data_IF_644074754237
#
_entry.id   IF_644074754237
#
_cell.length_a   1.000
_cell.length_b   1.000
_cell.length_c   1.000
_cell.angle_alpha   90.00
_cell.angle_beta   90.00
_cell.angle_gamma   90.00
#
_symmetry.space_group_name_H-M   'P 1'
#
loop_
_entity.id
_entity.type
_entity.pdbx_description
1 polymer ?
#
# COMPACT_ATOMS: atom_id res chain seq x y z
N UNK A 1 -21.26 29.09 14.67
CA UNK A 1 -21.13 28.19 13.88
C UNK A 1 -19.87 26.77 14.68
N UNK A 2 -20.31 25.71 14.90
CA UNK A 2 -19.68 24.94 15.72
C UNK A 2 -18.06 24.42 14.73
N UNK A 3 -17.13 24.47 16.13
CA UNK A 3 -15.70 24.68 15.55
C UNK A 3 -15.50 23.51 14.33
N UNK A 4 -16.28 22.06 14.33
CA UNK A 4 -15.63 21.48 13.50
C UNK A 4 -15.99 21.82 12.17
N UNK A 5 -17.72 22.57 11.60
CA UNK A 5 -17.88 22.59 10.66
C UNK A 5 -16.93 24.06 9.97
N UNK A 6 -16.46 25.32 10.84
CA UNK A 6 -15.32 25.93 10.36
C UNK A 6 -14.10 24.95 9.96
N UNK A 7 -13.60 24.33 10.50
CA UNK A 7 -12.65 23.23 10.40
C UNK A 7 -13.19 23.00 8.92
N UNK A 8 -13.85 22.03 8.57
CA UNK A 8 -14.36 21.52 7.38
C UNK A 8 -14.22 22.66 6.15
N UNK A 9 -14.82 24.09 6.61
CA UNK A 9 -14.83 24.51 5.53
C UNK A 9 -13.04 25.04 4.62
N UNK A 10 -12.58 25.21 6.02
CA UNK A 10 -11.22 25.19 5.75
C UNK A 10 -10.52 24.37 5.04
N UNK A 11 -10.50 23.17 5.05
CA UNK A 11 -10.60 21.96 4.18
C UNK A 11 -11.07 21.72 2.78
N UNK A 12 -12.51 22.27 2.76
CA UNK A 12 -12.88 22.87 1.24
C UNK A 12 -12.22 23.24 0.70
N UNK A 13 -11.47 24.62 1.15
CA UNK A 13 -10.74 26.01 1.04
C UNK A 13 -9.84 25.55 0.24
N UNK A 14 -9.09 24.70 0.55
CA UNK A 14 -7.80 24.36 0.53
C UNK A 14 -7.90 23.24 -1.05
N UNK A 15 -6.44 23.33 -1.85
CA UNK A 15 -6.35 22.97 -3.02
C UNK A 15 -6.31 21.34 -2.76
N UNK A 16 -6.66 20.66 -2.32
CA UNK A 16 -6.08 19.13 -1.59
C UNK A 16 -8.05 18.47 -2.09
N UNK A 17 -7.67 17.71 -2.47
CA UNK A 17 -8.51 16.86 -3.21
C UNK A 17 -8.37 15.29 -2.98
N UNK A 18 -9.69 14.72 -2.14
CA UNK A 18 -9.49 13.58 -1.27
C UNK A 18 -10.77 12.04 -1.65
N UNK A 19 -9.72 10.91 -2.01
CA UNK A 19 -10.57 9.80 -2.08
C UNK A 19 -10.19 9.21 -0.58
N UNK A 20 -11.58 9.17 -0.26
CA UNK A 20 -11.44 8.29 1.47
C UNK A 20 -12.12 7.08 1.15
N UNK A 21 -11.60 6.10 1.72
CA UNK A 21 -12.18 4.58 2.07
C UNK A 21 -12.21 4.30 3.39
N UNK A 22 -13.40 3.93 3.92
CA UNK A 22 -13.97 3.11 5.48
C UNK A 22 -14.53 1.74 5.83
N UNK A 23 -14.30 0.86 6.66
CA UNK A 23 -14.75 0.08 6.98
C UNK A 23 -14.39 -0.61 8.00
N UNK A 24 -15.89 -0.73 8.76
CA UNK A 24 -16.11 -1.49 10.38
C UNK A 24 -16.62 -0.03 10.93
N UNK A 25 -16.24 1.40 10.49
CA UNK A 25 -16.43 2.31 11.57
C UNK A 25 -15.48 3.47 10.61
N UNK A 26 -15.44 5.06 11.18
CA UNK A 26 -15.09 6.16 10.57
C UNK A 26 -16.76 6.74 9.13
N UNK A 27 -17.46 6.14 9.22
CA UNK A 27 -18.43 6.81 8.27
C UNK A 27 -18.79 8.47 8.41
N UNK A 28 -18.81 8.55 9.95
CA UNK A 28 -19.41 9.88 10.49
C UNK A 28 -17.97 10.82 9.83
N UNK A 29 -16.84 10.60 9.62
CA UNK A 29 -15.98 11.37 8.84
C UNK A 29 -16.19 11.86 7.66
N UNK A 30 -16.96 11.02 6.71
CA UNK A 30 -17.24 11.33 5.54
C UNK A 30 -18.47 12.15 5.63
N UNK A 31 -18.88 11.52 6.38
CA UNK A 31 -20.72 12.45 6.56
C UNK A 31 -20.64 13.59 6.93
N UNK A 32 -19.78 13.88 7.70
CA UNK A 32 -19.34 14.91 8.73
C UNK A 32 -18.41 15.94 7.12
N UNK A 33 -17.70 15.45 6.46
CA UNK A 33 -17.10 16.47 5.39
C UNK A 33 -18.23 16.83 4.37
N UNK A 34 -19.56 15.51 3.90
CA UNK A 34 -19.84 16.02 2.75
C UNK A 34 -21.39 16.94 3.30
N UNK A 35 -21.14 17.10 4.62
CA UNK A 35 -22.60 17.85 5.34
C UNK A 35 -22.31 19.74 5.11
N UNK A 36 -21.02 19.90 5.04
CA UNK A 36 -20.34 21.20 4.97
C UNK A 36 -20.62 21.86 3.45
N UNK A 37 -21.25 22.60 3.25
CA UNK A 37 -20.95 23.11 1.62
C UNK A 37 -19.28 23.52 1.00
N UNK A 38 -19.32 23.23 0.06
CA UNK A 38 -17.94 23.01 -0.91
C UNK A 38 -17.06 21.63 -0.74
N UNK A 39 -17.90 20.39 -0.51
CA UNK A 39 -17.32 18.97 -0.38
C UNK A 39 -17.03 19.02 -1.92
N UNK A 40 -17.66 19.08 -2.83
CA UNK A 40 -16.82 19.42 -4.32
C UNK A 40 -16.20 19.76 -4.52
N UNK A 41 -15.45 20.61 -4.11
CA UNK A 41 -14.23 20.89 -4.25
C UNK A 41 -13.31 19.84 -3.50
N UNK A 42 -12.83 19.38 -2.57
CA UNK A 42 -12.16 18.40 -1.61
C UNK A 42 -12.71 16.96 -2.26
N UNK A 43 -14.08 16.93 -2.12
CA UNK A 43 -14.38 15.20 -2.32
C UNK A 43 -14.31 14.58 -3.33
N UNK A 44 -13.56 14.08 -4.16
CA UNK A 44 -13.64 13.30 -5.26
C UNK A 44 -14.46 11.92 -5.41
N UNK A 45 -14.58 11.22 -4.16
CA UNK A 45 -15.19 9.61 -4.05
C UNK A 45 -14.92 9.16 -2.73
N UNK A 46 -15.76 8.56 -2.10
CA UNK A 46 -15.80 7.75 -1.01
C UNK A 46 -16.34 6.80 -1.20
N UNK A 47 -15.44 5.70 -0.53
CA UNK A 47 -15.79 3.90 -0.59
C UNK A 47 -16.48 3.62 0.70
N UNK A 48 -17.16 2.32 0.71
CA UNK A 48 -17.17 1.87 1.98
C UNK A 48 -17.44 0.29 1.64
N UNK A 49 -16.17 -0.57 1.61
CA UNK A 49 -16.14 -1.55 1.37
C UNK A 49 -16.42 -2.60 2.24
N UNK A 50 -17.75 -2.56 3.17
CA UNK A 50 -18.04 -3.04 4.56
C UNK A 50 -18.07 -4.61 4.61
N UNK A 51 -18.61 -5.60 3.51
CA UNK A 51 -18.11 -6.76 3.59
C UNK A 51 -17.00 -7.27 2.84
N UNK A 52 -16.35 -8.40 3.54
CA UNK A 52 -15.17 -9.56 3.26
C UNK A 52 -14.98 -9.30 1.78
N UNK A 53 -16.00 -9.86 1.07
CA UNK A 53 -15.73 -9.95 -0.31
C UNK A 53 -15.82 -8.89 -1.63
N UNK A 54 -16.85 -7.55 -0.96
CA UNK A 54 -16.21 -6.34 -0.94
C UNK A 54 -15.35 -5.35 -0.90
N UNK A 55 -14.30 -6.01 0.07
CA UNK A 55 -12.77 -5.81 0.75
C UNK A 55 -11.94 -5.85 -0.31
N UNK A 56 -12.25 -7.36 -0.67
CA UNK A 56 -11.25 -8.39 -1.12
C UNK A 56 -11.33 -7.76 -2.81
N UNK A 57 -12.61 -7.41 -3.47
CA UNK A 57 -12.91 -6.46 -4.67
C UNK A 57 -12.00 -5.14 -4.32
N UNK A 58 -12.07 -4.34 -3.41
CA UNK A 58 -11.81 -3.21 -3.69
C UNK A 58 -10.46 -2.70 -3.35
N UNK A 59 -9.43 -3.82 -2.79
CA UNK A 59 -8.19 -3.90 -2.84
C UNK A 59 -7.13 -5.18 -3.96
N UNK A 60 -7.91 -5.63 -4.55
CA UNK A 60 -7.53 -7.13 -5.77
C UNK A 60 -7.09 -7.87 -4.95
N UNK A 61 -7.48 -7.99 -3.63
CA UNK A 61 -6.85 -9.21 -3.03
C UNK A 61 -7.61 -9.60 -1.54
N UNK A 62 -7.22 -10.51 -1.14
CA UNK A 62 -8.23 -10.99 0.63
C UNK A 62 -6.69 -10.60 1.16
N UNK A 63 -7.06 -9.87 2.22
CA UNK A 63 -5.93 -9.13 3.52
C UNK A 63 -6.28 -10.83 4.38
N UNK A 64 -5.13 -10.56 4.96
CA UNK A 64 -5.01 -11.43 6.70
C UNK A 64 -6.00 -11.75 7.04
N UNK A 65 -5.50 -9.85 7.61
CA UNK A 65 -6.61 -9.42 8.54
C UNK A 65 -7.46 -8.00 7.98
N UNK A 66 -8.96 -8.06 7.71
CA UNK A 66 -9.52 -7.26 7.48
C UNK A 66 -9.50 -5.78 8.28
N UNK A 67 -9.40 -5.89 9.33
CA UNK A 67 -8.38 -4.50 10.36
C UNK A 67 -7.52 -4.57 11.11
N UNK A 68 -6.54 -4.39 10.26
CA UNK A 68 -5.17 -4.18 10.57
C UNK A 68 -4.49 -2.99 9.92
N UNK A 69 -3.29 -2.61 10.46
CA UNK A 69 -2.67 -1.88 9.57
C UNK A 69 -1.91 -2.08 8.19
N UNK A 70 -1.69 -2.99 7.74
CA UNK A 70 -1.87 -3.67 6.51
C UNK A 70 -2.95 -3.07 5.70
N UNK A 71 -3.96 -3.91 6.20
CA UNK A 71 -5.26 -3.50 5.11
C UNK A 71 -5.44 -2.19 5.65
N UNK A 72 -5.32 -1.28 5.89
CA UNK A 72 -5.52 0.23 6.13
C UNK A 72 -4.50 1.07 4.96
N UNK A 73 -3.16 0.19 5.31
CA UNK A 73 -2.20 0.80 4.27
C UNK A 73 -2.72 0.76 2.82
N UNK A 74 -2.96 -0.43 2.20
CA UNK A 74 -3.20 -0.69 1.30
C UNK A 74 -4.79 -0.38 0.90
N UNK A 75 -5.83 0.18 1.43
CA UNK A 75 -6.54 0.88 1.35
C UNK A 75 -6.65 2.33 0.64
N UNK A 76 -5.60 2.88 1.68
CA UNK A 76 -5.06 4.25 1.55
C UNK A 76 -4.61 4.32 0.44
N UNK A 77 -3.59 3.26 0.02
CA UNK A 77 -2.35 3.32 -1.43
C UNK A 77 -3.44 3.04 -2.34
N UNK A 78 -4.69 2.74 -2.47
CA UNK A 78 -5.97 2.79 -3.25
C UNK A 78 -6.78 3.74 -3.57
N UNK A 79 -7.04 3.83 -2.37
CA UNK A 79 -7.37 5.47 -2.28
C UNK A 79 -6.94 6.54 -3.29
N UNK A 80 -5.53 6.62 -2.63
CA UNK A 80 -4.51 7.52 -3.62
C UNK A 80 -4.53 7.27 -5.03
N UNK A 81 -4.16 5.92 -5.43
CA UNK A 81 -4.17 5.61 -6.81
C UNK A 81 -5.16 6.06 -7.58
N UNK A 82 -6.34 5.90 -7.08
CA UNK A 82 -8.10 6.11 -7.45
C UNK A 82 -7.85 8.01 -7.91
N UNK A 83 -7.43 8.86 -6.88
CA UNK A 83 -7.59 10.35 -6.55
C UNK A 83 -6.97 10.56 -8.00
N UNK A 84 -5.61 10.36 -8.41
CA UNK A 84 -4.74 9.88 -9.68
C UNK A 84 -5.52 9.65 -10.90
N UNK A 85 -6.30 8.46 -10.85
CA UNK A 85 -6.55 8.32 -12.08
C UNK A 85 -8.43 8.92 -12.27
N UNK A 86 -9.28 9.60 -11.17
CA UNK A 86 -10.25 10.26 -11.47
C UNK A 86 -9.63 11.62 -11.93
N UNK A 87 -9.01 12.41 -10.91
CA UNK A 87 -8.47 14.32 -11.09
C UNK A 87 -6.95 13.61 -11.81
N UNK A 88 -6.87 13.68 -13.38
CA UNK A 88 -5.43 13.37 -13.98
C UNK A 88 -5.06 14.54 -13.86
N UNK A 89 -5.62 15.61 -13.93
CA UNK A 89 -4.63 17.25 -14.43
C UNK A 89 -4.57 17.88 -12.94
N UNK A 90 -4.87 17.32 -11.47
CA UNK A 90 -4.75 18.05 -10.18
C UNK A 90 -2.93 17.65 -10.01
N UNK A 91 -2.17 18.36 -9.76
CA UNK A 91 -1.25 18.38 -9.37
C UNK A 91 -1.41 17.03 -8.47
N UNK A 92 -0.05 16.29 -8.01
CA UNK A 92 -0.30 14.85 -6.97
C UNK A 92 -0.21 14.92 -5.99
N UNK A 93 0.92 16.40 -5.77
CA UNK A 93 1.38 17.07 -3.86
C UNK A 93 0.05 16.96 -3.34
N UNK A 94 -1.70 17.55 -4.01
CA UNK A 94 -2.26 18.10 -3.82
C UNK A 94 -3.45 16.80 -3.35
N UNK A 95 -3.05 15.65 -3.51
CA UNK A 95 -4.12 14.72 -4.37
C UNK A 95 -3.82 14.05 -2.53
N UNK A 96 -5.10 13.31 -1.80
CA UNK A 96 -4.80 12.40 -0.75
C UNK A 96 -5.72 11.14 -0.75
N UNK A 97 -5.28 10.09 -0.64
CA UNK A 97 -6.03 8.72 -0.06
C UNK A 97 -5.74 8.64 1.46
N UNK A 98 -7.53 8.66 1.65
CA UNK A 98 -7.68 8.77 3.19
C UNK A 98 -8.23 7.12 3.26
N UNK A 99 -7.70 6.41 4.59
CA UNK A 99 -8.75 5.30 4.62
C UNK A 99 -8.71 5.01 6.55
N UNK A 100 -9.45 4.17 6.30
CA UNK A 100 -9.82 3.75 7.66
C UNK A 100 -10.62 2.49 7.87
N UNK A 101 -9.67 1.69 8.92
CA UNK A 101 -10.78 0.78 9.37
C UNK A 101 -10.80 0.59 10.56
N UNK A 102 -11.88 -0.19 11.13
CA UNK A 102 -12.14 0.02 12.71
C UNK A 102 -12.94 -1.36 12.56
N UNK A 103 -12.73 -1.56 13.94
CA UNK A 103 -13.67 -3.05 14.37
C UNK A 103 -14.04 -2.34 16.05
N UNK A 104 -15.17 -2.20 16.31
CA UNK A 104 -16.17 -1.08 17.08
C UNK A 104 -16.77 -2.20 17.71
N UNK A 105 -17.18 -0.87 18.97
CA UNK A 105 -18.57 -1.84 19.97
C UNK A 105 -19.54 -2.81 19.01
N UNK A 106 -20.10 -3.37 19.67
CA UNK A 106 -21.19 -4.28 19.32
C UNK A 106 -21.78 -4.92 19.89
N UNK A 107 -23.63 -5.12 19.68
CA UNK A 107 -24.55 -5.64 20.72
C UNK A 107 -24.23 -6.74 21.91
N UNK A 108 -23.09 -7.35 20.75
CA UNK A 108 -22.72 -8.31 22.08
C UNK A 108 -21.25 -8.06 22.51
N UNK A 109 -20.62 -8.98 23.19
CA UNK A 109 -19.17 -9.06 23.96
C UNK A 109 -18.30 -9.54 22.86
N UNK A 110 -17.57 -9.08 22.28
CA UNK A 110 -16.71 -9.27 21.18
C UNK A 110 -15.40 -9.93 22.09
N UNK A 111 -14.73 -10.91 21.68
CA UNK A 111 -13.47 -11.50 21.94
C UNK A 111 -12.57 -10.63 21.65
N UNK A 112 -12.57 -10.53 20.18
CA UNK A 112 -11.23 -9.29 19.81
C UNK A 112 -10.89 -7.97 20.16
N UNK A 113 -10.10 -7.27 19.83
CA UNK A 113 -10.59 -6.09 20.73
C UNK A 113 -11.22 -4.73 19.80
N UNK A 114 -11.69 -3.92 20.74
CA UNK A 114 -12.03 -2.54 19.48
C UNK A 114 -11.14 -1.77 19.36
N UNK A 115 -10.52 -1.59 17.91
CA UNK A 115 -9.41 -0.82 17.52
C UNK A 115 -9.83 -0.10 16.65
N UNK A 116 -8.98 0.80 15.68
CA UNK A 116 -9.48 1.04 14.22
C UNK A 116 -7.96 1.72 14.07
N UNK A 117 -7.74 1.53 12.74
CA UNK A 117 -6.06 2.29 12.29
C UNK A 117 -6.91 3.70 11.35
N UNK A 118 -5.74 4.54 10.82
CA UNK A 118 -6.49 5.77 9.71
C UNK A 118 -5.27 6.03 9.39
N UNK A 119 -4.93 5.61 7.98
CA UNK A 119 -4.05 5.91 7.07
C UNK A 119 -4.15 7.10 5.78
N UNK A 120 -3.70 7.94 5.78
CA UNK A 120 -3.02 9.29 4.95
C UNK A 120 -1.81 8.86 3.76
N UNK A 121 -2.32 8.56 2.89
CA UNK A 121 -1.33 8.25 1.31
C UNK A 121 -1.36 9.59 0.96
N UNK A 122 -0.17 10.13 0.82
CA UNK A 122 0.19 11.60 -0.44
C UNK A 122 1.32 11.22 -1.28
N UNK A 123 1.72 11.61 -2.03
CA UNK A 123 2.99 12.25 -3.26
C UNK A 123 4.06 11.71 -2.01
N UNK A 124 4.38 12.81 -0.71
CA UNK A 124 5.30 13.08 -0.29
C UNK A 124 5.49 11.91 1.50
N UNK A 125 4.09 11.53 1.44
CA UNK A 125 4.65 10.73 2.88
C UNK A 125 3.22 10.06 2.96
N UNK A 126 3.92 9.11 4.13
CA UNK A 126 2.66 7.87 4.76
C UNK A 126 2.07 8.48 5.93
N UNK A 127 0.95 8.68 6.00
CA UNK A 127 0.82 8.49 7.68
C UNK A 127 0.03 7.77 7.94
N UNK A 128 0.21 6.88 9.35
CA UNK A 128 -0.48 6.11 9.72
C UNK A 128 -0.85 6.40 11.21
N UNK A 129 -1.91 6.25 12.03
CA UNK A 129 -2.58 6.11 13.25
C UNK A 129 -3.08 4.70 13.75
N UNK A 130 -2.59 4.49 15.01
CA UNK A 130 -3.53 3.00 15.41
C UNK A 130 -3.67 3.36 16.62
N UNK A 131 -4.77 2.84 17.14
CA UNK A 131 -5.72 2.98 17.96
C UNK A 131 -6.19 1.64 18.78
N UNK A 132 -5.64 1.08 20.38
CA UNK A 132 -6.65 -0.27 20.68
C UNK A 132 -7.81 0.47 21.93
N UNK A 133 -8.95 0.40 21.74
CA UNK A 133 -9.59 1.19 22.59
C UNK A 133 -10.00 0.39 23.73
N UNK A 134 -10.46 1.23 24.92
CA UNK A 134 -10.54 0.90 26.20
C UNK A 134 -12.31 -0.32 26.06
N UNK A 135 -12.72 -1.57 25.91
CA UNK A 135 -13.62 -2.12 25.77
C UNK A 135 -14.87 -1.88 27.19
N UNK A 136 -16.12 -1.43 26.51
CA UNK A 136 -17.06 -1.10 27.37
C UNK A 136 -16.89 0.43 28.18
N UNK A 137 -16.19 1.49 27.69
CA UNK A 137 -16.09 2.51 28.00
C UNK A 137 -16.39 3.41 27.18
N UNK A 138 -17.10 2.97 26.19
CA UNK A 138 -17.96 3.47 25.44
C UNK A 138 -18.73 3.22 24.05
N UNK A 139 -20.66 3.45 23.81
CA UNK A 139 -20.77 3.60 22.88
C UNK A 139 -20.14 3.49 21.57
N UNK A 140 -20.94 2.41 20.35
CA UNK A 140 -20.66 2.37 19.15
C UNK A 140 -20.46 3.69 18.69
N UNK A 141 -21.29 4.90 19.15
CA UNK A 141 -21.67 6.16 18.52
C UNK A 141 -20.84 7.12 19.01
N UNK A 142 -20.02 6.96 20.17
CA UNK A 142 -18.85 7.98 21.05
C UNK A 142 -17.34 6.92 19.96
N UNK A 143 -17.54 5.78 19.59
CA UNK A 143 -16.51 4.89 19.22
C UNK A 143 -16.25 5.88 17.92
N UNK A 144 -17.50 5.70 17.11
CA UNK A 144 -17.25 6.59 15.37
C UNK A 144 -17.13 8.04 15.52
N UNK A 145 -17.47 8.93 16.56
CA UNK A 145 -17.28 10.14 16.92
C UNK A 145 -15.42 10.48 17.34
N UNK A 146 -14.85 9.64 17.93
CA UNK A 146 -13.50 9.68 18.18
C UNK A 146 -13.08 9.53 17.12
N UNK A 147 -13.16 8.18 16.07
CA UNK A 147 -12.20 8.20 14.81
C UNK A 147 -12.83 9.10 14.12
N UNK A 148 -13.63 10.05 13.82
CA UNK A 148 -14.20 11.30 12.89
C UNK A 148 -13.41 12.45 13.78
N UNK A 149 -13.04 12.48 14.71
CA UNK A 149 -12.42 13.64 15.44
C UNK A 149 -10.77 13.53 14.73
N UNK A 150 -10.27 12.21 14.84
CA UNK A 150 -8.92 11.91 14.53
C UNK A 150 -8.66 12.31 12.46
N UNK A 151 -9.95 11.63 12.19
CA UNK A 151 -9.65 11.80 10.55
C UNK A 151 -10.02 13.13 10.33
N UNK A 152 -10.07 14.39 10.93
CA UNK A 152 -10.61 15.28 10.53
C UNK A 152 -9.03 15.89 11.37
N UNK A 153 -8.55 15.50 12.38
CA UNK A 153 -7.27 16.30 12.86
C UNK A 153 -6.19 15.96 12.00
N UNK A 154 -5.82 14.51 11.20
CA UNK A 154 -5.12 14.36 10.37
C UNK A 154 -5.23 14.91 8.25
N UNK A 155 -6.23 15.33 8.69
CA UNK A 155 -6.84 15.77 7.39
C UNK A 155 -6.66 17.04 7.59
N UNK A 156 -6.14 18.17 8.96
CA UNK A 156 -6.24 19.11 9.21
C UNK A 156 -4.73 19.64 8.65
N UNK A 157 -3.96 18.82 9.37
CA UNK A 157 -2.72 19.16 9.12
C UNK A 157 -2.14 18.60 7.94
N UNK A 158 -2.59 17.61 7.38
CA UNK A 158 -2.43 17.61 5.39
C UNK A 158 -2.53 18.96 4.70
N UNK A 159 -3.47 19.90 5.65
CA UNK A 159 -3.61 20.90 4.75
C UNK A 159 -3.19 22.33 5.28
N UNK A 160 -2.21 21.87 6.40
CA UNK A 160 -1.60 23.10 6.53
C UNK A 160 -2.34 23.88 8.12
N UNK A 161 -3.65 23.14 8.66
CA UNK A 161 -4.47 23.76 9.63
C UNK A 161 -4.08 22.90 11.02
N UNK A 162 -4.24 23.88 11.43
CA UNK A 162 -3.67 23.22 13.41
C UNK A 162 -5.04 22.99 13.81
N UNK A 163 -5.08 21.21 14.62
CA UNK A 163 -6.25 20.90 15.05
C UNK A 163 -5.99 19.86 16.48
N UNK A 164 -5.86 20.33 17.27
CA UNK A 164 -5.30 19.39 18.42
C UNK A 164 -6.26 18.15 18.29
N UNK A 165 -5.04 16.90 18.79
CA UNK A 165 -5.61 15.98 18.87
C UNK A 165 -7.08 15.76 20.13
N UNK A 166 -8.08 14.70 20.09
CA UNK A 166 -8.70 14.34 20.57
C UNK A 166 -7.69 14.08 22.44
N UNK A 167 -8.30 14.22 23.48
CA UNK A 167 -8.07 14.05 24.64
C UNK A 167 -8.68 12.64 25.22
N UNK A 168 -7.36 11.71 25.45
CA UNK A 168 -8.29 10.33 25.60
C UNK A 168 -7.38 9.29 26.81
N UNK A 169 -7.70 8.55 27.12
CA UNK A 169 -7.13 7.69 28.17
C UNK A 169 -5.95 6.47 27.23
N UNK A 170 -6.27 6.06 26.25
CA UNK A 170 -5.86 5.45 25.79
C UNK A 170 -4.47 5.54 24.70
N UNK A 171 -3.81 4.28 24.46
CA UNK A 171 -2.22 4.91 23.91
C UNK A 171 -2.71 4.67 22.24
N UNK A 172 -2.02 6.15 21.74
CA UNK A 172 -2.31 6.46 20.32
C UNK A 172 -1.09 6.05 19.91
N UNK A 173 -0.86 5.22 18.33
CA UNK A 173 0.96 5.31 17.63
C UNK A 173 0.56 5.98 16.52
N UNK A 174 1.31 6.75 16.32
CA UNK A 174 1.75 7.65 14.77
C UNK A 174 2.50 7.93 14.30
N UNK A 175 2.77 7.07 12.83
CA UNK A 175 3.59 6.64 12.25
C UNK A 175 3.48 7.53 11.05
N UNK A 176 4.78 8.36 10.39
CA UNK A 176 4.92 8.92 9.19
C UNK A 176 6.30 9.08 8.52
N UNK A 177 5.89 8.36 8.05
CA UNK A 177 7.48 8.03 6.61
C UNK A 177 7.14 8.73 5.47
N UNK A 178 8.12 9.85 5.29
CA UNK A 178 8.70 10.42 4.47
C UNK A 178 8.94 9.86 3.14
N UNK A 179 8.30 10.31 1.74
CA UNK A 179 9.40 9.68 0.91
C UNK A 179 10.61 10.35 0.49
N UNK A 180 11.13 9.34 0.49
CA UNK A 180 12.63 9.45 -0.39
C UNK A 180 12.59 10.70 -2.20
N UNK A 181 13.45 10.89 -2.48
CA UNK A 181 13.10 11.66 -3.65
C UNK A 181 13.24 10.45 -4.66
N UNK A 182 14.17 9.44 -4.43
CA UNK A 182 14.23 7.95 -5.35
C UNK A 182 12.51 7.52 -5.41
N UNK A 183 12.19 7.17 -4.39
CA UNK A 183 11.15 6.28 -4.41
C UNK A 183 9.76 7.33 -4.98
N UNK A 184 10.18 8.78 -4.79
CA UNK A 184 8.88 9.42 -5.52
C UNK A 184 9.24 9.42 -7.15
N UNK A 185 10.86 9.39 -7.71
CA UNK A 185 11.07 9.33 -9.24
C UNK A 185 10.27 7.65 -9.24
N UNK A 186 10.67 7.21 -8.75
CA UNK A 186 10.08 5.90 -9.23
C UNK A 186 8.35 5.58 -9.31
N UNK A 187 7.80 6.35 -8.23
CA UNK A 187 6.23 5.80 -8.03
C UNK A 187 5.70 6.92 -9.14
N UNK A 188 6.21 8.24 -9.80
CA UNK A 188 6.55 8.63 -10.85
C UNK A 188 6.60 8.62 -11.86
N UNK A 189 7.23 7.49 -12.27
CA UNK A 189 7.70 6.82 -13.75
C UNK A 189 8.81 7.85 -14.20
N UNK A 190 9.63 8.56 -13.52
CA UNK A 190 10.52 9.07 -14.04
C UNK A 190 11.64 8.08 -14.64
N UNK A 191 12.10 7.74 -13.19
CA UNK A 191 12.57 5.70 -13.66
C UNK A 191 11.91 4.68 -13.45
N UNK A 192 12.96 4.07 -14.36
CA UNK A 192 12.27 2.35 -14.03
C UNK A 192 12.83 1.84 -12.84
N UNK A 193 13.86 1.55 -12.34
CA UNK A 193 13.98 1.35 -11.08
C UNK A 193 14.86 2.10 -10.12
N UNK A 194 15.34 1.85 -8.98
CA UNK A 194 16.21 2.37 -8.24
C UNK A 194 16.92 1.11 -7.18
N UNK A 195 17.78 1.06 -7.06
CA UNK A 195 19.00 0.07 -6.28
C UNK A 195 19.72 1.02 -5.10
N UNK A 196 20.35 -0.14 -4.13
CA UNK A 196 21.46 0.40 -3.46
C UNK A 196 22.38 -0.20 -4.62
N UNK A 197 22.83 -0.77 -5.26
CA UNK A 197 23.99 -1.08 -5.72
C UNK A 197 24.01 -0.38 -7.15
N UNK A 198 25.57 -0.10 -7.42
CA UNK A 198 26.23 0.36 -8.92
C UNK A 198 26.15 -0.68 -9.82
N UNK A 199 25.42 -0.43 -10.92
CA UNK A 199 25.70 -1.86 -11.82
C UNK A 199 23.94 -2.25 -12.29
N UNK A 200 24.27 -3.34 -13.17
CA UNK A 200 22.87 -4.17 -13.45
C UNK A 200 23.04 -5.38 -13.05
N UNK A 201 21.71 -5.90 -12.22
CA UNK A 201 22.00 -7.03 -11.48
C UNK A 201 22.12 -8.30 -12.58
N UNK A 202 22.85 -8.79 -12.19
CA UNK A 202 22.99 -10.28 -12.63
C UNK A 202 22.44 -11.37 -13.04
N UNK A 203 22.30 -11.95 -11.25
CA UNK A 203 21.13 -12.51 -10.98
C UNK A 203 20.06 -11.87 -9.79
N UNK A 204 18.52 -11.61 -10.14
CA UNK A 204 17.21 -11.22 -10.00
C UNK A 204 16.71 -12.42 -8.82
N UNK A 205 16.47 -12.10 -7.58
CA UNK A 205 15.28 -12.62 -6.92
C UNK A 205 13.91 -11.91 -7.00
N UNK A 206 13.04 -11.70 -8.08
CA UNK A 206 11.11 -11.29 -7.58
C UNK A 206 10.67 -11.91 -6.27
N UNK A 207 9.87 -10.70 -5.72
CA UNK A 207 9.23 -11.24 -4.39
C UNK A 207 8.57 -9.92 -3.65
N UNK A 208 8.33 -10.20 -2.93
CA UNK A 208 7.24 -9.18 -2.21
C UNK A 208 8.01 -8.96 -0.55
N UNK A 209 8.66 -10.34 -0.27
CA UNK A 209 9.40 -10.25 0.93
C UNK A 209 8.83 -9.47 2.32
N UNK A 210 7.16 -9.72 2.27
CA UNK A 210 6.80 -9.26 3.46
C UNK A 210 6.36 -10.45 4.34
N UNK A 211 6.94 -11.04 5.42
CA UNK A 211 8.58 -10.89 5.15
C UNK A 211 9.62 -11.58 4.98
N UNK A 212 11.01 -11.26 4.58
CA UNK A 212 11.69 -11.62 4.27
C UNK A 212 11.81 -12.72 5.24
N UNK A 213 12.24 -14.09 4.96
CA UNK A 213 12.19 -15.27 5.61
C UNK A 213 13.24 -16.47 5.45
N UNK A 214 13.61 -17.61 6.65
CA UNK A 214 14.32 -18.05 5.94
C UNK A 214 14.39 -19.24 4.42
N UNK A 215 13.24 -19.18 4.16
CA UNK A 215 12.92 -19.69 2.86
C UNK A 215 13.60 -19.08 1.54
N UNK A 216 13.32 -17.61 1.42
CA UNK A 216 13.82 -16.52 0.55
C UNK A 216 15.37 -16.64 0.98
N UNK A 217 16.00 -16.72 2.16
CA UNK A 217 17.70 -16.41 2.12
C UNK A 217 18.00 -18.00 1.59
N UNK A 218 17.72 -19.57 1.85
CA UNK A 218 17.97 -20.41 1.21
C UNK A 218 17.91 -20.75 -0.32
N UNK A 219 16.61 -20.03 -0.75
CA UNK A 219 16.36 -19.99 -2.24
C UNK A 219 18.03 -18.93 -2.79
N UNK A 220 18.28 -17.90 -2.49
CA UNK A 220 18.94 -16.90 -2.84
C UNK A 220 20.20 -17.85 -2.59
N UNK A 221 20.86 -18.49 -1.40
CA UNK A 221 22.26 -19.12 -1.41
C UNK A 221 22.50 -20.33 -2.29
N UNK A 222 20.94 -21.13 -2.04
CA UNK A 222 21.23 -21.62 -3.54
C UNK A 222 21.58 -21.37 -4.56
N UNK A 223 20.90 -20.52 -5.27
CA UNK A 223 20.92 -19.95 -6.29
C UNK A 223 22.61 -19.11 -6.73
N UNK A 224 23.00 -18.44 -6.14
CA UNK A 224 24.42 -17.92 -5.87
C UNK A 224 25.36 -19.28 -6.07
N UNK A 225 25.32 -20.22 -5.11
CA UNK A 225 25.65 -21.39 -5.29
C UNK A 225 25.99 -22.33 -6.70
N UNK A 226 25.28 -22.36 -7.16
CA UNK A 226 24.56 -22.73 -8.84
C UNK A 226 25.13 -21.89 -9.66
N UNK A 227 24.78 -20.95 -9.85
CA UNK A 227 25.26 -19.76 -10.78
C UNK A 227 26.83 -19.12 -11.14
N UNK A 228 27.45 -19.20 -9.93
CA UNK A 228 28.69 -18.48 -8.90
C UNK A 228 28.29 -16.77 -9.06
N UNK A 229 26.71 -16.02 -9.22
CA UNK A 229 26.47 -15.15 -8.98
C UNK A 229 25.80 -14.64 -7.84
N UNK A 230 26.18 -13.52 -7.67
CA UNK A 230 25.37 -12.65 -6.30
C UNK A 230 24.43 -12.03 -6.81
N UNK A 231 23.42 -12.64 -6.20
CA UNK A 231 21.68 -12.54 -5.84
C UNK A 231 21.34 -10.69 -5.34
N UNK A 232 20.61 -10.22 -6.51
CA UNK A 232 19.40 -8.82 -6.06
C UNK A 232 18.20 -9.24 -5.80
N UNK A 233 17.75 -8.51 -4.40
CA UNK A 233 16.19 -8.88 -4.31
C UNK A 233 15.28 -7.84 -5.13
N UNK A 234 14.56 -8.14 -6.11
CA UNK A 234 13.91 -7.39 -6.40
C UNK A 234 12.62 -7.13 -6.13
N UNK A 235 11.99 -6.31 -5.93
CA UNK A 235 10.29 -5.44 -5.26
C UNK A 235 9.65 -4.73 -6.08
N UNK A 236 8.48 -5.40 -6.59
CA UNK A 236 8.02 -4.60 -7.45
C UNK A 236 6.90 -3.49 -6.51
N UNK A 237 7.53 -1.84 -6.84
CA UNK A 237 6.29 -1.07 -6.06
C UNK A 237 5.07 -0.47 -6.92
N UNK A 238 5.20 -1.37 -7.63
CA UNK A 238 3.97 -1.13 -8.60
C UNK A 238 3.03 -2.39 -9.04
N UNK A 239 2.45 -3.12 -8.77
CA UNK A 239 2.14 -4.54 -9.57
C UNK A 239 0.47 -3.86 -10.23
N UNK A 240 0.09 -4.33 -11.08
CA UNK A 240 -0.96 -4.07 -11.98
C UNK A 240 -2.22 -4.32 -11.18
N UNK A 241 -1.91 -5.75 -10.33
CA UNK A 241 -2.93 -6.35 -9.45
C UNK A 241 -3.28 -6.31 -8.36
N UNK A 242 -2.44 -5.39 -7.77
CA UNK A 242 -2.17 -4.83 -6.04
C UNK A 242 -2.14 -3.49 -6.25
N UNK A 243 -2.95 -3.05 -4.98
CA UNK A 243 -2.27 -1.68 -4.84
C UNK A 243 -0.94 -1.02 -4.82
N UNK A 244 -1.01 0.24 -4.88
CA UNK A 244 0.37 0.28 -5.03
C UNK A 244 1.18 0.06 -3.63
N UNK A 245 2.57 0.16 -3.31
CA UNK A 245 3.02 0.01 -1.85
C UNK A 245 2.96 1.40 -1.29
N UNK A 246 2.86 1.63 -0.42
CA UNK A 246 2.55 2.54 0.90
C UNK A 246 4.44 3.11 0.59
N UNK A 247 4.86 4.12 1.51
CA UNK A 247 6.20 4.55 1.70
C UNK A 247 6.48 3.78 2.91
N UNK A 248 5.36 3.38 3.99
CA UNK A 248 5.18 2.82 5.15
C UNK A 248 5.96 1.19 4.52
N UNK A 249 5.37 0.64 3.48
CA UNK A 249 5.46 -0.17 3.37
C UNK A 249 6.79 -0.18 2.80
N UNK A 250 7.57 0.27 2.07
CA UNK A 250 8.40 0.27 1.47
C UNK A 250 9.74 -0.05 2.46
N UNK A 251 9.71 1.56 3.45
CA UNK A 251 10.86 0.88 4.27
C UNK A 251 10.83 0.15 4.95
N UNK A 252 9.74 -0.96 5.71
CA UNK A 252 9.58 -2.22 6.24
C UNK A 252 9.90 -2.67 5.68
N UNK A 253 10.08 -3.24 4.12
CA UNK A 253 11.11 -3.85 3.68
C UNK A 253 12.48 -3.88 3.20
N UNK A 254 12.56 -2.52 2.76
CA UNK A 254 14.39 -2.33 2.86
C UNK A 254 14.80 -2.57 4.20
N UNK A 255 14.04 -2.25 5.26
CA UNK A 255 15.08 -1.91 6.62
C UNK A 255 14.99 -3.78 6.40
N UNK A 256 14.39 -4.47 6.12
CA UNK A 256 14.85 -6.00 6.73
C UNK A 256 15.94 -6.46 5.88
N UNK A 257 16.89 -5.62 5.06
CA UNK A 257 18.22 -5.95 4.22
C UNK A 257 19.44 -5.33 4.89
N UNK A 258 20.18 -5.92 4.51
CA UNK A 258 21.60 -5.66 5.73
C UNK A 258 22.56 -5.08 4.64
N UNK A 259 23.59 -4.22 5.00
CA UNK A 259 24.46 -3.15 3.89
C UNK A 259 25.06 -4.83 3.59
N UNK A 260 24.95 -6.15 3.40
CA UNK A 260 25.73 -6.78 2.56
C UNK A 260 24.60 -7.33 1.60
N UNK A 261 23.18 -7.14 1.56
CA UNK A 261 22.18 -7.67 0.85
C UNK A 261 21.93 -6.35 -0.43
N UNK A 262 21.87 -6.84 -1.79
CA UNK A 262 21.70 -6.24 -2.76
C UNK A 262 20.26 -6.26 -3.15
N UNK A 263 19.79 -5.04 -3.42
CA UNK A 263 18.34 -5.03 -3.62
C UNK A 263 18.03 -3.87 -4.84
N UNK A 264 16.91 -4.39 -5.47
CA UNK A 264 16.54 -3.43 -7.00
C UNK A 264 15.01 -2.88 -6.59
N UNK A 265 13.89 -1.89 -6.69
CA UNK A 265 13.16 -1.45 -6.48
C UNK A 265 12.56 -1.45 -8.04
N UNK A 266 11.34 -1.47 -8.53
CA UNK A 266 11.09 -1.64 -9.68
C UNK A 266 9.84 -1.38 -10.16
N UNK A 267 9.18 -0.79 -10.91
CA UNK A 267 7.84 -0.23 -11.19
C UNK A 267 7.63 -1.07 -12.59
N UNK A 268 8.02 -2.56 -12.84
CA UNK A 268 7.82 -3.68 -13.23
C UNK A 268 6.85 -4.43 -12.74
N UNK A 269 5.37 -4.82 -13.07
CA UNK A 269 4.57 -5.59 -12.79
C UNK A 269 4.62 -6.69 -13.63
N UNK A 270 4.51 -6.58 -14.24
CA UNK A 270 5.03 -8.04 -15.13
C UNK A 270 6.84 -8.59 -15.59
N UNK A 271 6.76 -9.81 -15.61
CA UNK A 271 7.84 -11.09 -15.62
C UNK A 271 8.60 -10.50 -16.96
N UNK A 272 7.86 -10.18 -17.96
CA UNK A 272 8.33 -9.03 -19.28
C UNK A 272 8.99 -7.74 -19.21
N UNK A 273 8.26 -7.49 -18.74
CA UNK A 273 9.15 -6.12 -17.64
C UNK A 273 9.96 -6.19 -17.36
N UNK A 274 10.33 -6.89 -16.43
CA UNK A 274 11.51 -7.38 -15.45
C UNK A 274 12.75 -7.40 -16.81
N UNK A 275 12.42 -8.44 -17.45
CA UNK A 275 12.78 -9.50 -18.57
C UNK A 275 14.14 -8.63 -19.45
N UNK A 276 12.88 -7.30 -19.97
CA UNK A 276 13.14 -6.10 -20.89
C UNK A 276 14.20 -5.59 -19.87
N UNK A 277 13.66 -4.97 -18.84
CA UNK A 277 14.84 -3.93 -17.52
C UNK A 277 15.67 -4.67 -17.53
N UNK A 278 16.31 -5.79 -17.39
CA UNK A 278 17.51 -6.51 -16.97
C UNK A 278 17.53 -7.52 -17.99
N UNK A 279 17.54 -6.80 -19.28
CA UNK A 279 18.37 -7.68 -20.21
C UNK A 279 19.59 -8.87 -19.71
N UNK A 280 19.79 -9.92 -19.92
CA UNK A 280 21.16 -10.98 -19.73
C UNK A 280 20.96 -11.33 -18.59
N UNK A 281 19.80 -11.12 -17.49
CA UNK A 281 19.98 -11.47 -16.17
C UNK A 281 19.55 -13.06 -15.83
N UNK A 282 19.92 -13.60 -15.08
CA UNK A 282 19.29 -14.78 -14.42
C UNK A 282 18.17 -14.34 -13.40
N UNK A 283 16.97 -15.55 -13.61
CA UNK A 283 15.53 -15.04 -12.40
C UNK A 283 15.80 -16.15 -11.56
N UNK A 284 15.75 -16.03 -10.32
CA UNK A 284 15.72 -16.52 -9.31
C UNK A 284 13.64 -16.67 -9.46
N UNK A 285 13.04 -17.85 -9.83
CA UNK A 285 11.58 -18.17 -9.69
C UNK A 285 11.04 -18.84 -8.73
N UNK A 286 10.47 -18.86 -7.64
CA UNK A 286 9.51 -19.84 -7.41
C UNK A 286 8.43 -20.29 -7.61
N UNK A 287 7.87 -21.70 -7.76
CA UNK A 287 6.82 -22.76 -7.93
C UNK A 287 6.20 -21.61 -7.97
N UNK A 288 5.65 -21.05 -7.07
CA UNK A 288 4.18 -19.96 -7.19
C UNK A 288 4.04 -19.16 -7.98
N UNK A 289 5.60 -18.50 -8.38
CA UNK A 289 5.62 -17.19 -9.01
C UNK A 289 5.58 -17.87 -10.77
N UNK A 290 6.03 -19.14 -10.91
CA UNK A 290 6.29 -19.78 -12.25
C UNK A 290 4.77 -20.23 -12.56
N UNK A 291 3.83 -20.72 -11.52
CA UNK A 291 2.73 -21.05 -11.99
C UNK A 291 1.54 -19.56 -12.14
N UNK A 292 2.42 -18.55 -11.95
CA UNK A 292 1.51 -17.25 -12.06
C UNK A 292 1.94 -16.45 -13.43
N UNK A 293 2.85 -17.22 -13.73
CA UNK A 293 3.91 -16.24 -15.24
C UNK A 293 2.49 -17.34 -16.22
N UNK A 294 2.45 -18.23 -16.09
CA UNK A 294 1.62 -19.35 -17.01
C UNK A 294 0.21 -19.44 -16.59
N UNK A 295 -0.53 -18.53 -15.94
CA UNK A 295 -1.64 -18.62 -15.06
C UNK A 295 -2.47 -17.00 -16.05
N UNK A 296 -3.39 -17.34 -17.21
CA UNK A 296 -4.03 -16.85 -18.06
C UNK A 296 -4.81 -15.32 -18.02
N UNK A 297 -5.31 -15.95 -16.82
CA UNK A 297 -5.72 -14.69 -15.53
C UNK A 297 -4.90 -13.29 -15.64
N UNK A 298 -3.96 -13.52 -15.89
CA UNK A 298 -3.07 -11.83 -15.54
C UNK A 298 -2.49 -11.11 -17.04
N UNK A 299 -3.29 -11.96 -18.39
CA UNK A 299 -2.54 -11.32 -19.20
C UNK A 299 -4.56 -11.51 -20.33
N UNK A 300 -4.60 -10.79 -21.59
CA UNK A 300 -5.63 -10.08 -22.06
C UNK A 300 -6.01 -11.39 -22.55
N UNK A 301 -5.67 -12.41 -23.57
CA UNK A 301 -5.45 -14.23 -23.48
C UNK A 301 -4.38 -14.76 -23.72
N UNK A 302 -4.91 -16.03 -24.20
CA UNK A 302 -3.79 -16.60 -24.13
C UNK A 302 -2.45 -16.10 -25.29
N UNK A 303 -2.37 -15.72 -26.44
CA UNK A 303 -1.48 -15.25 -27.31
C UNK A 303 -0.32 -14.11 -26.41
N UNK A 304 -1.47 -12.96 -25.88
CA UNK A 304 -0.76 -12.24 -25.26
C UNK A 304 0.02 -13.20 -24.26
N UNK A 305 -0.10 -14.21 -23.23
CA UNK A 305 0.43 -14.76 -22.60
C UNK A 305 1.85 -15.53 -22.77
N UNK A 306 1.50 -16.30 -23.84
CA UNK A 306 2.89 -16.85 -24.78
C UNK A 306 3.36 -15.64 -25.11
N UNK A 307 3.08 -14.33 -25.90
CA UNK A 307 4.39 -13.73 -27.03
C UNK A 307 5.39 -12.66 -25.07
N UNK A 308 4.49 -12.56 -24.28
CA UNK A 308 5.05 -12.07 -22.63
C UNK A 308 6.33 -13.38 -22.27
N UNK A 309 5.53 -14.82 -22.27
CA UNK A 309 6.77 -15.42 -21.96
C UNK A 309 7.66 -15.93 -22.91
N UNK A 310 7.44 -15.61 -24.28
CA UNK A 310 8.87 -15.98 -25.23
C UNK A 310 9.92 -14.85 -25.00
N UNK A 311 9.26 -13.14 -24.78
CA UNK A 311 9.90 -12.38 -24.78
C UNK A 311 10.62 -12.23 -23.65
N UNK A 312 10.01 -13.17 -22.27
CA UNK A 312 11.01 -13.29 -21.08
C UNK A 312 11.95 -14.49 -21.13
N UNK A 313 11.90 -15.06 -21.81
CA UNK A 313 12.75 -16.24 -21.94
C UNK A 313 13.89 -15.87 -22.97
N UNK A 314 13.63 -14.92 -24.10
CA UNK A 314 14.24 -14.56 -25.02
C UNK A 314 15.30 -13.41 -24.95
N UNK A 315 15.43 -12.77 -23.27
CA UNK A 315 16.13 -11.75 -22.55
C UNK A 315 16.67 -12.56 -21.53
N UNK A 316 15.95 -13.23 -21.19
CA UNK A 316 16.95 -14.17 -19.44
C UNK A 316 16.84 -15.37 -19.81
N UNK A 317 17.88 -16.00 -18.59
CA UNK A 317 18.09 -17.57 -18.43
C UNK A 317 17.31 -18.06 -17.19
N UNK A 318 16.26 -18.86 -17.37
CA UNK A 318 15.27 -19.02 -15.82
C UNK A 318 16.06 -20.63 -15.64
N UNK A 319 16.19 -20.59 -14.30
CA UNK A 319 16.93 -21.30 -13.31
C UNK A 319 15.43 -21.44 -12.70
N UNK A 320 15.12 -22.59 -12.49
CA UNK A 320 14.17 -23.56 -11.50
C UNK A 320 15.16 -24.19 -10.16
N UNK A 321 14.61 -24.00 -8.64
CA UNK A 321 15.12 -24.70 -8.54
C UNK A 321 14.53 -25.85 -7.99
N UNK A 322 15.28 -27.06 -8.55
CA UNK A 322 14.83 -28.71 -8.54
C UNK A 322 14.47 -28.95 -6.80
N UNK A 323 13.68 -29.66 -6.76
CA UNK A 323 13.11 -30.27 -5.58
C UNK A 323 14.26 -30.72 -4.72
N UNK A 324 15.08 -30.54 -4.20
CA UNK A 324 15.93 -31.62 -3.19
C UNK A 324 14.63 -32.30 -2.54
N UNK A 325 14.29 -33.37 -2.68
CA UNK A 325 13.41 -34.28 -1.79
C UNK A 325 14.18 -34.21 -0.21
N UNK A 326 13.69 -34.01 0.36
CA UNK A 326 13.98 -34.39 1.92
C UNK A 326 12.87 -35.69 2.56
#
# INVERSE_FOLDING_TARGET
>A
MNTRSQLIRKIHESKYKITFVSSGGGTNAISSLLKVPGASNTILESYIPYSKKSMDLFLNKKPDHYCSLDTCLSMAANAYKKSMDIDKDCNKKYLIGVAVTASLATTYTKIGDHKFYITIQTESFTKSLECILNKGSRSREEEEELITEYVLCLLSECCGLKKEMPEHAEKIEITTIKAEKSWKKLLNNEVNFISNNRGTPELIFPGSFNPLHDGHIKMRELAEKKTGMRATFEICARNADKPPLTFHEIKRTLDQFTDNDSWVMTSAGRFSEKAEMFPNSVFIIGADTLVRVFDEKFYTNKKDMLDHIQRSVSYTHLTLPTKSTV
#
